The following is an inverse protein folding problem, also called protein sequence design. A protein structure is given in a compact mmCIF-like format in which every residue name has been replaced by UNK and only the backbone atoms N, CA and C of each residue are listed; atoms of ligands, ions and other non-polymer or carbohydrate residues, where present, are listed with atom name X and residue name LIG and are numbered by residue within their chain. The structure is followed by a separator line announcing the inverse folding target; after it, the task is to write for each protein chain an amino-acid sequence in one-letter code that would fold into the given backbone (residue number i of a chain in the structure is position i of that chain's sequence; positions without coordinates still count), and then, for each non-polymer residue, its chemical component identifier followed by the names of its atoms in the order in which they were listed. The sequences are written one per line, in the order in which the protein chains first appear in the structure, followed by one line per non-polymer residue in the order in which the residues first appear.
data_IF_832137419563
#
_entry.id   IF_832137419563
#
_cell.length_a   1.000
_cell.length_b   1.000
_cell.length_c   1.000
_cell.angle_alpha   90.00
_cell.angle_beta   90.00
_cell.angle_gamma   90.00
#
_symmetry.space_group_name_H-M   'P 1'
#
loop_
_entity.id
_entity.type
_entity.pdbx_description
1 polymer ?
#
# COMPACT_ATOMS: atom_id res chain seq x y z
N UNK A 1 -1.14 6.91 6.45
CA UNK A 1 -0.87 7.87 5.60
C UNK A 1 -2.13 7.23 4.56
N UNK A 2 -3.15 8.14 4.12
CA UNK A 2 -4.10 7.76 3.29
C UNK A 2 -4.05 8.11 2.08
N UNK A 3 -3.92 7.15 1.13
CA UNK A 3 -3.55 7.22 -0.64
C UNK A 3 -5.21 6.66 -1.27
N UNK A 4 -5.65 7.72 -1.95
CA UNK A 4 -7.33 7.92 -2.41
C UNK A 4 -6.85 7.67 -4.04
N UNK A 5 -7.41 6.76 -4.84
CA UNK A 5 -8.02 6.60 -6.23
C UNK A 5 -8.32 7.93 -6.69
N UNK A 6 -7.87 8.23 -7.97
CA UNK A 6 -8.90 9.29 -8.38
C UNK A 6 -9.40 9.10 -10.25
N UNK A 7 -10.41 8.98 -10.70
CA UNK A 7 -11.46 8.97 -11.41
C UNK A 7 -12.40 9.80 -11.75
N UNK A 8 -12.34 10.68 -13.07
CA UNK A 8 -13.69 11.07 -13.37
C UNK A 8 -15.09 10.91 -12.92
N UNK A 9 -15.97 10.78 -12.19
CA UNK A 9 -17.34 9.69 -11.31
C UNK A 9 -17.20 9.00 -10.11
N UNK A 10 -15.59 9.38 -9.31
CA UNK A 10 -15.64 8.94 -7.99
C UNK A 10 -16.56 8.51 -7.13
N UNK A 11 -17.68 8.01 -7.26
CA UNK A 11 -18.39 7.63 -6.10
C UNK A 11 -17.73 6.19 -5.02
N UNK A 12 -16.62 5.78 -5.34
CA UNK A 12 -16.26 4.51 -4.69
C UNK A 12 -14.67 4.36 -5.07
N UNK A 13 -13.69 5.32 -4.26
CA UNK A 13 -12.42 5.62 -4.64
C UNK A 13 -11.90 4.16 -3.48
N UNK A 14 -11.35 3.56 -4.09
CA UNK A 14 -10.34 2.41 -3.61
C UNK A 14 -9.48 3.19 -2.69
N UNK A 15 -9.18 2.80 -1.09
CA UNK A 15 -8.37 3.25 -0.32
C UNK A 15 -7.16 2.81 0.33
N UNK A 16 -5.80 2.63 -0.11
CA UNK A 16 -4.75 1.96 1.11
C UNK A 16 -4.18 2.86 2.14
N UNK A 17 -4.25 2.22 3.48
CA UNK A 17 -4.49 2.36 4.75
C UNK A 17 -3.19 1.47 5.12
N UNK A 18 -2.03 2.38 5.17
CA UNK A 18 -0.88 1.67 5.93
C UNK A 18 -0.72 2.21 7.44
N UNK A 19 -1.15 1.30 8.17
CA UNK A 19 -0.90 1.01 9.37
C UNK A 19 0.58 0.96 10.15
N UNK A 20 1.27 0.45 11.20
CA UNK A 20 2.38 0.19 11.88
C UNK A 20 2.67 -0.96 11.81
N UNK A 21 1.23 -2.16 11.66
CA UNK A 21 1.39 -3.42 11.87
C UNK A 21 0.79 -3.98 10.47
N UNK A 22 0.57 -3.05 9.73
CA UNK A 22 -0.91 -4.15 8.41
C UNK A 22 -0.97 -3.19 7.24
N UNK A 23 -1.20 -3.31 6.27
CA UNK A 23 -1.85 -2.25 5.17
C UNK A 23 -3.33 -3.13 5.04
N UNK A 24 -3.99 -2.35 4.85
CA UNK A 24 -5.48 -2.62 4.81
C UNK A 24 -5.81 -1.95 3.56
N UNK A 25 -6.13 -2.30 2.57
CA UNK A 25 -6.81 -2.27 1.32
C UNK A 25 -8.44 -2.06 1.29
N UNK A 26 -8.88 -0.96 1.29
CA UNK A 26 -10.58 -0.56 0.97
C UNK A 26 -10.96 -0.45 -0.13
N UNK A 27 -11.40 -1.66 -0.57
CA UNK A 27 -12.24 -1.38 -1.97
C UNK A 27 -13.85 -1.67 -1.68
N UNK A 28 -14.44 -0.54 -2.54
CA UNK A 28 -15.53 -0.15 -2.53
C UNK A 28 -16.24 -0.45 -4.28
N UNK A 29 -17.19 -1.44 -3.65
CA UNK A 29 -17.92 -2.14 -4.87
C UNK A 29 -19.30 -0.93 -5.33
N UNK A 30 -20.30 -1.11 -6.39
CA UNK A 30 -21.37 -0.71 -6.42
C UNK A 30 -22.30 -0.92 -5.68
N UNK A 31 -23.30 -0.52 -5.25
CA UNK A 31 -24.70 -0.68 -4.14
C UNK A 31 -24.00 0.01 -2.43
N UNK A 32 -22.72 0.55 -2.66
CA UNK A 32 -21.98 1.35 -1.27
C UNK A 32 -21.80 0.20 -0.48
N UNK A 33 -21.54 -1.46 -1.15
CA UNK A 33 -20.97 -2.48 -0.17
C UNK A 33 -19.55 -1.93 -0.54
N UNK A 34 -18.63 -2.84 0.57
CA UNK A 34 -17.07 -2.53 0.93
C UNK A 34 -16.37 -4.05 1.23
N UNK A 35 -14.83 -3.91 1.13
CA UNK A 35 -14.67 -5.17 1.49
C UNK A 35 -13.02 -4.41 2.13
N UNK A 36 -12.82 -4.49 3.18
CA UNK A 36 -11.83 -4.59 3.82
C UNK A 36 -10.49 -6.02 3.78
N UNK A 37 -9.63 -5.65 3.21
CA UNK A 37 -8.45 -6.75 3.13
C UNK A 37 -7.35 -6.19 3.86
N UNK A 38 -6.94 -6.92 4.65
CA UNK A 38 -5.90 -6.27 5.71
C UNK A 38 -4.89 -7.62 5.93
N UNK A 39 -3.80 -7.30 5.58
CA UNK A 39 -2.33 -8.13 4.83
C UNK A 39 -1.52 -7.82 6.34
N UNK A 40 -1.13 -8.79 7.44
CA UNK A 40 0.59 -7.45 7.83
C UNK A 40 1.17 -7.62 7.24
N UNK A 41 2.66 -6.86 7.54
CA UNK A 41 3.98 -6.89 6.40
C UNK A 41 4.67 -8.15 6.67
N UNK A 42 4.52 -8.84 7.88
CA UNK A 42 5.60 -10.07 8.01
C UNK A 42 4.89 -10.99 6.95
N UNK A 43 3.32 -11.28 6.67
CA UNK A 43 3.13 -12.61 5.72
C UNK A 43 2.93 -11.32 4.04
N UNK A 44 3.42 -10.59 4.29
CA UNK A 44 3.46 -9.41 2.58
C UNK A 44 4.84 -10.63 1.82
N UNK A 45 4.59 -10.86 1.07
CA UNK A 45 5.84 -11.34 0.20
C UNK A 45 6.24 -10.61 -0.98
N UNK A 46 5.39 -9.90 -1.63
CA UNK A 46 5.71 -9.15 -2.64
C UNK A 46 5.06 -7.42 -2.64
N UNK A 47 5.39 -6.92 -3.48
CA UNK A 47 4.44 -5.11 -3.33
C UNK A 47 5.14 -4.79 -4.88
N UNK A 48 3.94 -5.27 -5.71
CA UNK A 48 4.06 -4.53 -7.26
C UNK A 48 3.46 -3.33 -7.91
N UNK A 49 4.03 -2.50 -8.34
CA UNK A 49 3.30 -1.70 -8.91
C UNK A 49 3.63 -1.46 -10.70
N UNK A 50 2.74 -1.69 -11.22
CA UNK A 50 2.40 -1.67 -12.60
C UNK A 50 1.92 -0.42 -12.86
N UNK A 51 2.71 0.42 -13.80
CA UNK A 51 2.34 1.90 -13.99
C UNK A 51 1.84 2.09 -15.67
N UNK A 52 0.83 2.75 -15.98
CA UNK A 52 0.41 3.23 -17.31
C UNK A 52 1.09 4.33 -17.55
N UNK A 53 0.63 5.40 -18.39
CA UNK A 53 0.32 7.06 -18.58
C UNK A 53 0.50 7.58 -17.45
N UNK A 54 -0.78 7.35 -16.81
CA UNK A 54 -1.25 8.26 -16.10
C UNK A 54 -1.72 7.63 -14.45
N UNK A 55 -2.20 6.37 -14.86
CA UNK A 55 -2.56 5.71 -13.35
C UNK A 55 -2.13 4.40 -13.12
N UNK A 56 -1.89 4.14 -12.51
CA UNK A 56 -1.19 3.00 -11.94
C UNK A 56 -1.90 1.43 -10.88
N UNK A 57 -1.51 0.67 -11.09
CA UNK A 57 -1.83 -0.55 -10.21
C UNK A 57 -1.37 -1.06 -8.97
N UNK A 58 -1.44 -0.90 -7.70
CA UNK A 58 -0.98 -1.78 -6.67
C UNK A 58 -1.69 -2.86 -6.19
N UNK A 59 -0.41 -3.99 -6.39
CA UNK A 59 -0.33 -5.50 -6.11
C UNK A 59 0.10 -6.01 -4.70
N UNK A 60 -0.69 -6.21 -3.84
CA UNK A 60 0.34 -6.95 -2.45
C UNK A 60 0.19 -8.32 -2.73
N UNK A 61 1.25 -9.20 -3.01
CA UNK A 61 1.39 -10.57 -3.03
C UNK A 61 1.55 -11.12 -1.45
N UNK A 62 0.84 -12.24 -1.29
CA UNK A 62 0.80 -12.82 0.34
C UNK A 62 1.63 -14.20 0.23
N UNK A 63 2.49 -14.48 1.20
CA UNK A 63 2.99 -15.67 1.25
C UNK A 63 2.04 -16.75 1.80
N UNK A 64 0.95 -16.83 1.29
CA UNK A 64 -0.17 -18.08 2.15
C UNK A 64 -0.99 -18.62 1.24
N UNK A 65 -0.94 -16.95 0.66
CA UNK A 65 -2.45 -16.96 -0.29
C UNK A 65 -2.29 -16.62 -1.81
N UNK A 66 -1.81 -17.85 -2.46
CA UNK A 66 -1.00 -17.29 -4.06
C UNK A 66 -2.13 -17.38 -5.19
N UNK A 67 -3.44 -17.73 -4.37
CA UNK A 67 -4.19 -17.71 -5.57
C UNK A 67 -4.97 -16.51 -6.21
N UNK A 68 -4.95 -15.16 -5.25
CA UNK A 68 -5.76 -14.35 -5.32
C UNK A 68 -5.04 -13.10 -4.76
N UNK A 69 -3.94 -12.09 -5.75
CA UNK A 69 -3.39 -11.03 -4.88
C UNK A 69 -4.08 -10.16 -4.70
N UNK A 70 -4.15 -9.01 -4.09
CA UNK A 70 -4.73 -8.31 -3.69
C UNK A 70 -4.75 -6.75 -4.86
N UNK A 71 -5.61 -6.57 -5.65
CA UNK A 71 -4.78 -5.91 -6.28
C UNK A 71 -5.86 -4.04 -6.24
N UNK A 72 -5.06 -2.94 -6.08
CA UNK A 72 -6.15 -1.81 -6.21
C UNK A 72 -5.49 -1.26 -7.88
N UNK A 73 -7.04 -0.79 -8.36
CA UNK A 73 -6.52 -0.06 -9.60
C UNK A 73 -6.65 1.22 -9.75
N UNK A 74 -6.17 2.14 -11.06
CA UNK A 74 -6.38 3.43 -11.30
C UNK A 74 -5.58 4.69 -9.79
N UNK A 75 -5.00 3.97 -9.27
CA UNK A 75 -4.00 5.16 -8.36
C UNK A 75 -3.00 6.20 -9.22
N UNK A 76 -3.24 7.16 -8.76
CA UNK A 76 -2.19 7.76 -9.24
C UNK A 76 -0.77 7.47 -9.66
N UNK A 77 -0.12 7.44 -10.41
CA UNK A 77 1.63 6.87 -10.75
C UNK A 77 2.16 7.38 -9.69
N UNK A 78 2.38 8.42 -9.00
CA UNK A 78 2.76 9.22 -7.87
C UNK A 78 2.59 8.43 -6.99
N UNK A 79 1.39 8.29 -6.47
CA UNK A 79 0.61 7.81 -4.93
C UNK A 79 0.93 6.18 -5.19
N UNK A 80 0.49 5.55 -5.98
CA UNK A 80 0.92 3.99 -6.41
C UNK A 80 2.53 3.51 -5.44
N UNK A 81 3.48 4.68 -6.61
CA UNK A 81 4.83 4.41 -6.20
C UNK A 81 5.62 4.84 -4.98
N UNK A 82 4.46 6.05 -4.42
CA UNK A 82 4.48 6.52 -2.86
C UNK A 82 4.08 4.98 -2.19
N UNK A 83 3.26 4.55 -2.48
CA UNK A 83 2.59 3.38 -1.06
C UNK A 83 3.46 2.55 -1.55
N UNK A 84 4.20 1.73 -2.89
CA UNK A 84 4.71 0.89 -2.73
C UNK A 84 6.11 1.17 -1.87
N UNK A 85 6.89 2.37 -2.03
CA UNK A 85 8.13 2.88 -0.53
C UNK A 85 7.75 2.37 0.25
N UNK A 86 6.60 2.79 0.75
CA UNK A 86 6.14 2.94 2.36
C UNK A 86 6.05 1.48 2.69
N UNK A 87 5.30 1.10 1.79
CA UNK A 87 4.70 -0.62 2.13
C UNK A 87 6.55 -1.57 2.39
N UNK A 88 7.07 -1.01 1.44
CA UNK A 88 8.69 -2.04 1.14
C UNK A 88 9.09 -1.40 2.46
N UNK A 89 9.32 -0.51 2.26
CA UNK A 89 10.38 0.21 3.50
C UNK A 89 9.84 -0.40 5.22
N UNK A 90 8.23 -0.35 5.38
CA UNK A 90 7.51 -1.36 6.37
C UNK A 90 7.93 -2.68 6.47
N UNK A 91 8.18 -3.26 5.47
CA UNK A 91 8.83 -4.85 5.60
C UNK A 91 10.10 -4.84 5.78
N UNK A 92 10.84 -4.05 5.44
CA UNK A 92 12.24 -3.82 5.94
C UNK A 92 12.70 -4.08 6.95
N UNK A 93 12.01 -2.79 7.81
CA UNK A 93 11.71 -1.81 9.28
C UNK A 93 11.40 -3.42 10.13
N UNK A 94 10.25 -3.61 9.90
CA UNK A 94 10.20 -5.30 10.95
C UNK A 94 10.65 -5.83 10.73
N UNK A 95 11.83 -6.56 9.43
CA UNK A 95 12.54 -7.47 9.46
C UNK A 95 13.67 -7.47 9.88
N UNK A 96 13.97 -6.12 9.85
CA UNK A 96 15.51 -5.37 11.05
C UNK A 96 14.73 -4.69 12.40
N UNK A 97 13.54 -5.52 13.04
CA UNK A 97 13.31 -5.02 14.42
C UNK A 97 13.46 -3.31 14.45
N UNK A 98 13.54 -3.06 13.67
CA UNK A 98 13.67 -1.33 13.95
C UNK A 98 12.29 -0.50 14.75
N UNK A 99 12.70 0.20 16.30
CA UNK A 99 11.54 1.03 16.39
C UNK A 99 11.38 1.88 15.97
N UNK A 100 9.99 1.79 15.37
CA UNK A 100 9.04 3.13 14.62
C UNK A 100 8.13 3.57 15.38
N UNK A 101 7.84 2.88 15.98
CA UNK A 101 7.08 4.11 17.86
C UNK A 101 7.23 5.20 17.94
N UNK A 102 8.69 5.26 18.11
CA UNK A 102 9.39 6.93 18.42
C UNK A 102 9.35 7.74 17.65
N UNK A 103 9.50 7.22 16.22
CA UNK A 103 9.47 8.49 14.87
C UNK A 103 8.40 9.08 14.98
N UNK A 104 7.99 10.68 14.58
CA UNK A 104 7.17 11.32 13.98
C UNK A 104 6.83 10.80 13.22
N UNK A 105 5.77 10.30 12.81
CA UNK A 105 4.94 9.84 11.34
C UNK A 105 5.21 11.21 9.97
N UNK A 106 5.88 12.21 10.37
CA UNK A 106 6.56 12.92 9.22
C UNK A 106 7.86 12.60 8.67
N UNK A 107 8.77 12.14 9.59
CA UNK A 107 9.90 11.46 9.68
C UNK A 107 9.47 10.24 9.37
N UNK A 108 9.20 9.50 9.56
CA UNK A 108 9.15 7.85 9.41
C UNK A 108 8.99 7.88 8.00
N UNK A 109 7.71 8.43 7.25
CA UNK A 109 7.49 8.25 5.94
C UNK A 109 8.31 8.84 5.38
N UNK A 110 9.28 9.77 4.96
CA UNK A 110 10.56 9.95 4.66
C UNK A 110 11.65 8.95 4.68
N UNK A 111 11.63 8.29 5.81
CA UNK A 111 13.03 7.57 5.99
C UNK A 111 12.58 6.30 5.83
N UNK A 112 11.44 5.82 5.55
CA UNK A 112 10.79 4.58 4.99
C UNK A 112 10.77 4.50 3.39
N UNK A 113 10.41 5.85 2.77
CA UNK A 113 10.97 6.08 1.45
C UNK A 113 11.91 6.06 0.51
N UNK A 114 12.67 6.36 1.91
CA UNK A 114 14.58 6.09 1.35
C UNK A 114 14.71 5.03 1.55
N UNK A 115 14.39 4.04 2.56
CA UNK A 115 14.36 2.72 2.74
C UNK A 115 14.31 1.83 1.34
N UNK A 116 12.57 2.35 1.28
CA UNK A 116 11.73 1.74 0.21
C UNK A 116 12.39 1.57 -1.46
N UNK A 117 13.05 3.07 -2.09
CA UNK A 117 13.66 3.56 -2.54
C UNK A 117 14.66 2.58 -3.21
N UNK A 118 16.19 2.45 -1.99
CA UNK A 118 17.68 1.97 -2.44
C UNK A 118 17.34 0.56 -2.93
N UNK A 119 16.67 -0.66 -3.07
CA UNK A 119 15.86 -1.70 -3.22
C UNK A 119 14.84 -1.84 -4.37
#
# INVERSE_FOLDING_TARGET
MDIKTVFPFDFFQDEVIVDTTKVSIHIHYFFYSKEVRSVQFKDIFSVIVQQGVFFASLELVDKFFSEQPIIVRHLWKKDAIKARRIIQGMIIAQKQSIDIRTIPVKELVSKLETIGESR
#
